data_IF_124670504853
#
_entry.id   IF_124670504853
#
_cell.length_a   1.000
_cell.length_b   1.000
_cell.length_c   1.000
_cell.angle_alpha   90.00
_cell.angle_beta   90.00
_cell.angle_gamma   90.00
#
_symmetry.space_group_name_H-M   'P 1'
#
loop_
_entity.id
_entity.type
_entity.pdbx_description
1 polymer ?
#
# COMPACT_ATOMS: atom_id res chain seq x y z
N UNK A 1 -1.61 12.36 -4.58
CA UNK A 1 -1.49 10.70 -4.36
C UNK A 1 -1.68 10.16 -5.69
N UNK A 2 -0.54 10.43 -6.05
CA UNK A 2 -0.19 9.64 -7.47
C UNK A 2 0.48 8.13 -7.16
N UNK A 3 0.02 7.33 -7.97
CA UNK A 3 0.30 5.15 -7.74
C UNK A 3 0.97 5.30 -7.03
N UNK A 4 1.68 4.36 -6.20
CA UNK A 4 2.42 3.66 -5.50
C UNK A 4 3.20 3.25 -6.75
N UNK A 5 3.94 3.63 -6.96
CA UNK A 5 5.25 3.35 -8.04
C UNK A 5 6.08 2.46 -6.84
N UNK A 6 5.37 1.61 -6.07
CA UNK A 6 5.96 0.63 -5.65
C UNK A 6 6.05 -0.45 -6.46
N UNK A 7 7.25 -0.89 -6.58
CA UNK A 7 7.67 -2.52 -7.22
C UNK A 7 6.85 -3.12 -7.00
N UNK A 8 6.18 -4.01 -8.26
CA UNK A 8 4.73 -5.09 -8.31
C UNK A 8 5.05 -5.67 -7.12
N UNK A 9 4.53 -6.00 -6.09
CA UNK A 9 4.81 -7.47 -5.11
C UNK A 9 4.24 -8.71 -5.98
N UNK A 10 5.22 -10.10 -6.38
CA UNK A 10 4.93 -10.89 -6.89
C UNK A 10 3.93 -12.00 -5.76
N UNK A 11 3.11 -12.01 -6.79
CA UNK A 11 1.98 -13.27 -6.12
C UNK A 11 2.21 -14.40 -6.92
N UNK A 12 1.94 -15.30 -5.74
CA UNK A 12 2.18 -17.19 -6.66
C UNK A 12 0.95 -17.80 -6.11
N UNK A 13 -0.04 -17.99 -7.29
CA UNK A 13 -1.59 -18.50 -7.44
C UNK A 13 -1.13 -19.77 -8.04
N UNK A 14 -1.99 -21.03 -7.63
CA UNK A 14 -1.88 -22.34 -7.65
C UNK A 14 -3.16 -22.11 -8.52
N UNK A 15 -2.98 -23.08 -9.81
CA UNK A 15 -4.61 -23.50 -10.32
C UNK A 15 -4.74 -24.90 -9.70
N UNK A 16 -6.35 -24.62 -9.41
CA UNK A 16 -6.99 -25.82 -8.33
C UNK A 16 -7.57 -26.63 -9.31
N UNK A 17 -8.36 -26.43 -10.23
CA UNK A 17 -9.15 -26.93 -10.94
C UNK A 17 -8.79 -26.78 -13.00
N UNK A 18 -9.54 -27.37 -13.72
CA UNK A 18 -9.24 -27.50 -15.01
C UNK A 18 -9.78 -26.06 -16.00
N UNK A 19 -8.79 -25.42 -16.58
CA UNK A 19 -9.16 -24.40 -17.52
C UNK A 19 -10.01 -24.36 -18.07
N UNK A 20 -11.51 -23.84 -18.20
CA UNK A 20 -12.18 -23.46 -19.60
C UNK A 20 -12.02 -22.93 -20.68
N UNK A 21 -11.90 -22.68 -21.56
CA UNK A 21 -11.41 -22.14 -22.83
C UNK A 21 -12.77 -21.53 -23.60
N UNK A 22 -12.56 -20.66 -24.27
CA UNK A 22 -14.14 -20.01 -25.12
C UNK A 22 -14.81 -21.04 -25.56
N UNK A 23 -14.61 -22.19 -26.03
CA UNK A 23 -15.68 -23.10 -26.45
C UNK A 23 -15.89 -24.15 -25.59
N UNK A 24 -15.74 -23.72 -24.47
CA UNK A 24 -16.17 -24.71 -23.40
C UNK A 24 -14.83 -25.95 -23.35
N UNK A 25 -13.81 -26.01 -23.84
CA UNK A 25 -13.02 -26.96 -24.21
C UNK A 25 -12.20 -26.88 -22.87
N UNK A 26 -12.04 -27.98 -22.00
CA UNK A 26 -11.73 -28.37 -20.50
C UNK A 26 -10.04 -28.69 -21.06
N UNK A 27 -8.92 -27.64 -20.62
CA UNK A 27 -7.42 -28.25 -20.85
C UNK A 27 -7.15 -28.65 -19.26
N UNK A 28 -6.60 -29.36 -19.10
CA UNK A 28 -6.21 -29.85 -17.58
C UNK A 28 -4.69 -29.19 -17.19
N UNK A 29 -4.76 -28.00 -16.61
CA UNK A 29 -4.07 -26.87 -16.28
C UNK A 29 -3.44 -27.34 -14.16
N UNK A 30 -4.51 -28.35 -13.79
CA UNK A 30 -4.73 -27.97 -12.53
C UNK A 30 -3.20 -28.66 -11.83
N UNK A 31 -2.91 -27.96 -10.86
CA UNK A 31 -1.77 -27.78 -10.31
C UNK A 31 -0.43 -26.84 -10.79
N UNK A 32 -0.63 -26.16 -11.79
CA UNK A 32 0.32 -25.93 -12.13
C UNK A 32 0.02 -24.02 -11.20
N UNK A 33 1.39 -23.28 -11.25
CA UNK A 33 1.69 -22.40 -10.56
C UNK A 33 1.48 -20.90 -11.43
N UNK A 34 1.25 -20.08 -11.09
CA UNK A 34 0.91 -18.68 -12.19
C UNK A 34 1.67 -17.63 -11.16
N UNK A 35 2.79 -16.83 -11.42
CA UNK A 35 3.43 -15.64 -11.10
C UNK A 35 2.47 -14.49 -11.68
N UNK A 36 2.34 -13.69 -10.70
CA UNK A 36 1.73 -12.31 -10.82
C UNK A 36 2.01 -11.23 -9.78
N UNK A 37 1.91 -9.76 -10.95
CA UNK A 37 2.57 -8.78 -9.90
C UNK A 37 1.39 -7.72 -9.53
N UNK A 38 1.18 -7.39 -7.91
CA UNK A 38 0.12 -6.95 -7.23
C UNK A 38 0.33 -5.39 -7.33
N UNK A 39 -0.87 -4.83 -7.99
CA UNK A 39 -0.94 -3.76 -7.55
C UNK A 39 -1.78 -3.03 -6.59
N UNK A 40 -1.37 -2.37 -5.85
CA UNK A 40 -2.48 -1.92 -4.75
C UNK A 40 -3.31 -0.30 -5.08
N UNK A 41 -4.04 -0.54 -5.24
CA UNK A 41 -5.12 1.13 -5.62
C UNK A 41 -6.22 1.39 -4.24
N UNK A 42 -5.66 2.14 -3.53
CA UNK A 42 -6.28 2.51 -2.41
C UNK A 42 -7.48 3.30 -2.94
N UNK A 43 -7.56 4.24 -4.28
CA UNK A 43 -9.06 4.64 -4.63
C UNK A 43 -9.91 3.41 -4.94
N UNK A 44 -9.85 2.03 -5.10
CA UNK A 44 -10.58 1.21 -5.25
C UNK A 44 -10.95 0.00 -3.82
N UNK A 45 -9.75 0.34 -3.18
CA UNK A 45 -9.43 -0.27 -1.68
C UNK A 45 -8.95 -2.17 -2.34
N UNK A 46 -8.55 -2.14 -3.51
CA UNK A 46 -8.61 -3.63 -4.11
C UNK A 46 -6.61 -3.22 -4.87
N UNK A 47 -5.98 -4.55 -4.57
CA UNK A 47 -4.78 -4.91 -5.13
C UNK A 47 -5.13 -5.79 -6.69
N UNK A 48 -4.99 -4.64 -8.11
CA UNK A 48 -5.02 -5.34 -8.99
C UNK A 48 -3.85 -6.06 -9.34
N UNK A 49 -4.28 -7.24 -10.02
CA UNK A 49 -3.36 -8.78 -9.96
C UNK A 49 -2.86 -8.92 -11.58
N UNK A 50 -1.53 -8.53 -11.82
CA UNK A 50 -1.64 -9.08 -13.50
C UNK A 50 -0.71 -9.72 -13.80
N UNK A 51 -0.88 -11.01 -14.46
CA UNK A 51 -0.81 -12.28 -15.00
C UNK A 51 0.73 -12.19 -15.74
N UNK A 52 1.59 -13.24 -15.18
CA UNK A 52 3.65 -12.63 -15.96
C UNK A 52 3.50 -13.92 -16.56
N UNK A 53 3.49 -15.24 -15.63
CA UNK A 53 4.09 -16.22 -16.27
C UNK A 53 3.59 -17.52 -15.49
N UNK A 54 3.03 -18.37 -16.52
CA UNK A 54 2.78 -19.91 -16.19
C UNK A 54 3.30 -20.88 -16.17
N UNK A 55 4.00 -21.47 -15.22
CA UNK A 55 5.07 -22.74 -14.83
C UNK A 55 3.90 -24.14 -14.52
N UNK A 56 3.95 -24.69 -15.53
CA UNK A 56 3.98 -26.17 -15.57
C UNK A 56 4.70 -27.38 -15.44
N UNK A 57 4.10 -28.56 -15.01
CA UNK A 57 5.36 -29.98 -14.99
C UNK A 57 4.14 -30.77 -15.77
N UNK A 58 4.54 -31.48 -16.69
CA UNK A 58 3.57 -32.58 -17.24
C UNK A 58 3.88 -33.36 -16.25
N UNK A 59 3.38 -34.61 -16.23
CA UNK A 59 3.20 -35.38 -14.88
C UNK A 59 4.28 -36.79 -14.87
N UNK A 60 4.62 -36.54 -16.23
CA UNK A 60 5.86 -37.38 -16.14
C UNK A 60 7.31 -36.78 -15.61
N UNK A 61 7.20 -35.84 -15.68
CA UNK A 61 8.52 -34.22 -15.24
C UNK A 61 9.10 -34.08 -16.74
N UNK A 62 8.59 -34.77 -17.38
CA UNK A 62 9.73 -34.77 -18.76
C UNK A 62 9.52 -32.80 -19.46
N UNK A 63 8.44 -32.28 -19.05
CA UNK A 63 8.17 -30.69 -19.60
C UNK A 63 7.93 -30.23 -18.59
N UNK A 64 8.44 -29.08 -19.09
CA UNK A 64 7.73 -27.79 -17.95
C UNK A 64 7.31 -27.01 -19.41
N UNK A 65 6.24 -26.35 -18.78
CA UNK A 65 6.02 -25.43 -19.63
C UNK A 65 6.35 -24.53 -19.08
N UNK A 66 7.52 -23.18 -19.42
CA UNK A 66 7.52 -21.92 -18.62
C UNK A 66 7.13 -20.66 -19.79
N UNK A 67 5.52 -19.76 -19.49
CA UNK A 67 5.41 -19.14 -20.79
C UNK A 67 4.82 -17.59 -19.91
N UNK A 68 5.49 -16.86 -20.59
CA UNK A 68 4.43 -15.51 -20.49
C UNK A 68 3.50 -15.38 -20.62
N UNK A 69 2.47 -15.13 -19.84
CA UNK A 69 0.90 -14.86 -20.34
C UNK A 69 0.89 -13.68 -20.04
N UNK A 70 -0.11 -12.72 -19.75
CA UNK A 70 -1.54 -11.67 -19.70
C UNK A 70 -2.21 -11.89 -19.12
N UNK A 71 -2.88 -11.03 -18.16
CA UNK A 71 -4.49 -11.13 -17.95
C UNK A 71 -4.63 -10.77 -16.67
N UNK A 72 -5.76 -10.62 -15.74
CA UNK A 72 -5.95 -10.48 -14.88
C UNK A 72 -6.67 -11.11 -13.82
N UNK A 73 -6.79 -11.03 -12.28
CA UNK A 73 -7.10 -11.59 -11.55
C UNK A 73 -8.74 -11.25 -11.10
N UNK A 74 -9.52 -11.89 -11.63
CA UNK A 74 -11.24 -11.28 -10.92
C UNK A 74 -11.47 -12.31 -9.34
N UNK A 75 -12.01 -11.48 -8.71
CA UNK A 75 -12.29 -11.75 -6.78
C UNK A 75 -13.44 -12.54 -7.32
N UNK A 76 -13.89 -13.57 -6.10
CA UNK A 76 -15.52 -14.65 -6.03
C UNK A 76 -16.51 -13.35 -6.63
N UNK A 77 -16.06 -12.20 -6.77
CA UNK A 77 -17.55 -11.02 -6.94
C UNK A 77 -17.00 -10.53 -8.49
N UNK A 78 -16.70 -11.15 -8.96
CA UNK A 78 -15.87 -10.96 -10.80
C UNK A 78 -15.79 -9.58 -11.05
N UNK A 79 -15.20 -8.98 -10.23
CA UNK A 79 -14.26 -7.46 -10.33
C UNK A 79 -12.84 -7.71 -10.56
N UNK A 80 -12.22 -6.74 -11.39
CA UNK A 80 -10.71 -6.84 -11.34
C UNK A 80 -9.77 -6.75 -10.15
N UNK A 81 -9.28 -7.46 -9.73
CA UNK A 81 -8.46 -7.60 -8.32
C UNK A 81 -9.14 -7.49 -7.19
N UNK A 82 -8.30 -8.30 -6.48
CA UNK A 82 -8.94 -8.58 -5.22
C UNK A 82 -9.59 -7.65 -4.08
N UNK A 83 -10.42 -7.56 -3.69
CA UNK A 83 -10.66 -6.85 -2.64
C UNK A 83 -10.10 -7.30 -1.42
N UNK A 84 -9.84 -5.94 -0.63
CA UNK A 84 -8.48 -6.04 0.63
C UNK A 84 -9.18 -4.78 1.14
N UNK A 85 -8.86 -4.83 2.60
CA UNK A 85 -9.25 -4.24 3.47
C UNK A 85 -7.96 -2.96 3.51
N UNK A 86 -8.84 -1.28 3.83
CA UNK A 86 -7.85 -0.37 4.10
C UNK A 86 -7.24 -0.61 5.61
N UNK A 87 -6.22 -0.89 5.48
CA UNK A 87 -5.41 -0.89 7.49
C UNK A 87 -4.40 0.68 7.08
N UNK A 88 -5.22 1.72 7.96
CA UNK A 88 -3.87 2.89 8.34
C UNK A 88 -3.47 2.89 9.59
N UNK A 89 -2.03 2.79 9.49
CA UNK A 89 -1.07 2.74 10.36
C UNK A 89 -0.84 3.99 11.48
N UNK A 90 -1.64 5.27 10.93
CA UNK A 90 -1.70 6.40 11.02
C UNK A 90 -2.14 7.07 12.23
N UNK A 91 -2.84 6.52 12.40
CA UNK A 91 -4.24 6.86 13.53
C UNK A 91 -3.11 7.27 14.89
N UNK A 92 -2.04 6.69 15.19
CA UNK A 92 -1.37 6.86 16.71
C UNK A 92 -0.84 8.17 17.02
N UNK A 93 0.02 8.03 15.72
CA UNK A 93 0.89 9.15 15.19
C UNK A 93 -0.14 10.32 14.98
N UNK A 94 -1.28 10.04 14.10
CA UNK A 94 -2.18 11.58 14.24
C UNK A 94 -2.76 12.13 15.49
N UNK A 95 -3.49 11.17 16.16
CA UNK A 95 -3.48 11.71 17.68
C UNK A 95 -2.60 11.95 18.55
N UNK A 96 -1.22 11.78 18.44
CA UNK A 96 -0.42 12.49 19.18
C UNK A 96 0.18 13.67 18.71
N UNK A 97 -0.24 14.13 17.61
CA UNK A 97 0.27 15.32 16.59
C UNK A 97 -0.74 16.34 17.27
N UNK A 98 -2.42 15.91 16.97
CA UNK A 98 -3.37 16.58 17.94
C UNK A 98 -3.39 17.01 19.24
N UNK A 99 -3.33 16.04 19.83
CA UNK A 99 -2.56 16.25 21.60
C UNK A 99 -1.14 17.23 21.41
N UNK A 100 -0.55 17.06 21.14
CA UNK A 100 1.08 18.31 20.85
C UNK A 100 0.61 19.73 20.55
N UNK A 101 -0.20 19.71 19.13
CA UNK A 101 -0.80 20.76 18.66
C UNK A 101 -1.81 21.68 19.50
N UNK A 102 -3.05 20.90 20.37
CA UNK A 102 -3.77 21.30 21.49
C UNK A 102 -2.58 22.01 22.51
N UNK A 103 -1.66 21.59 23.69
CA UNK A 103 -1.21 22.42 24.12
C UNK A 103 -0.22 23.57 23.43
N UNK A 104 0.22 23.49 22.10
CA UNK A 104 1.11 24.10 22.11
C UNK A 104 0.02 25.90 21.69
N UNK A 105 -1.18 25.27 20.88
CA UNK A 105 -2.25 26.48 20.99
C UNK A 105 -2.71 27.06 22.59
N UNK A 106 -2.95 26.11 23.39
CA UNK A 106 -3.65 26.65 24.64
C UNK A 106 -1.93 27.44 25.54
N UNK A 107 -0.53 27.18 24.55
CA UNK A 107 0.55 27.87 25.23
C UNK A 107 0.91 29.46 24.28
N UNK A 108 0.54 29.19 22.91
CA UNK A 108 0.07 30.65 22.09
C UNK A 108 -1.09 31.49 22.57
N UNK A 109 -1.95 31.11 23.25
CA UNK A 109 -2.86 31.43 23.77
C UNK A 109 -2.55 32.81 25.44
N UNK A 110 -2.30 31.44 25.57
CA UNK A 110 -1.69 32.31 27.17
C UNK A 110 -0.19 33.48 26.58
N UNK A 111 0.43 33.34 25.93
CA UNK A 111 1.91 34.23 25.55
C UNK A 111 0.84 35.35 24.53
N UNK A 112 -0.27 35.36 24.24
CA UNK A 112 -1.03 35.92 23.25
C UNK A 112 -2.15 37.29 24.70
N UNK A 113 -2.05 36.56 25.35
CA UNK A 113 -2.86 36.87 26.68
C UNK A 113 -2.04 37.84 27.92
N UNK A 114 -0.47 37.44 27.59
CA UNK A 114 0.40 37.93 28.33
C UNK A 114 1.14 39.39 27.63
N UNK A 115 0.78 38.77 26.17
CA UNK A 115 1.25 40.16 25.29
C UNK A 115 0.36 41.54 25.53
N UNK A 116 0.70 42.88 26.15
CA UNK A 116 -0.21 44.15 25.99
C UNK A 116 -0.11 45.08 24.51
N UNK A 117 -0.84 45.35 23.56
CA UNK A 117 -0.73 46.08 22.63
C UNK A 117 -0.96 47.59 23.09
N UNK A 118 -0.09 48.30 23.10
CA UNK A 118 -0.23 49.62 23.01
C UNK A 118 -0.34 49.99 21.73
N UNK A 119 -1.31 50.93 21.50
CA UNK A 119 -1.66 51.59 20.52
C UNK A 119 -1.29 53.28 20.61
N UNK A 120 -0.52 53.75 20.40
CA UNK A 120 0.56 55.06 20.73
C UNK A 120 0.24 55.74 18.90
N UNK A 121 -0.36 57.26 19.06
CA UNK A 121 -0.27 57.57 17.70
C UNK A 121 0.94 57.77 16.51
N UNK A 122 1.95 57.02 17.34
CA UNK A 122 3.67 56.97 16.46
C UNK A 122 3.20 55.63 16.28
N UNK A 123 2.47 54.68 16.49
CA UNK A 123 2.54 53.41 16.02
C UNK A 123 2.16 52.30 17.07
N UNK A 124 1.75 51.19 16.46
CA UNK A 124 1.49 49.81 17.80
C UNK A 124 2.79 49.16 18.17
N UNK A 125 2.70 49.25 19.67
CA UNK A 125 4.41 48.72 19.92
C UNK A 125 4.05 47.45 21.07
N UNK A 126 4.17 46.22 20.71
CA UNK A 126 4.09 45.53 21.92
C UNK A 126 4.89 45.53 22.83
N UNK A 127 4.17 45.92 24.03
CA UNK A 127 5.19 46.17 25.19
C UNK A 127 4.38 44.82 26.01
N UNK A 128 5.30 43.73 26.44
CA UNK A 128 5.48 42.78 27.41
C UNK A 128 5.70 43.19 29.02
N UNK A 129 5.24 43.30 29.59
CA UNK A 129 5.38 44.01 31.19
C UNK A 129 6.53 43.14 31.39
N UNK A 130 7.45 43.41 32.45
CA UNK A 130 8.29 42.60 33.15
C UNK A 130 8.09 41.69 34.27
N UNK A 131 6.84 41.69 34.38
CA UNK A 131 5.72 40.62 35.38
C UNK A 131 5.53 39.66 34.77
N UNK A 132 4.66 40.30 33.60
CA UNK A 132 4.37 38.72 32.43
C UNK A 132 5.16 38.42 31.29
N UNK A 133 6.37 38.67 31.61
CA UNK A 133 7.37 38.10 30.53
C UNK A 133 7.87 36.69 31.29
N UNK A 134 7.98 36.55 32.74
CA UNK A 134 8.11 34.77 32.96
C UNK A 134 6.73 34.16 32.38
N UNK A 135 5.59 34.56 32.24
CA UNK A 135 4.67 33.81 31.72
C UNK A 135 4.53 33.72 30.11
N UNK A 136 4.55 34.76 29.35
CA UNK A 136 4.78 34.71 28.23
C UNK A 136 6.14 33.98 27.21
N UNK A 137 6.98 33.73 28.50
CA UNK A 137 8.50 32.20 28.31
C UNK A 137 7.94 31.32 28.26
N UNK A 138 7.10 31.03 29.72
CA UNK A 138 7.12 29.25 29.81
C UNK A 138 5.73 29.15 28.72
N UNK A 139 4.81 30.00 28.34
CA UNK A 139 3.78 29.71 27.21
C UNK A 139 4.77 30.07 25.34
N UNK A 140 5.64 30.39 25.69
CA UNK A 140 6.74 30.33 24.21
C UNK A 140 7.27 29.12 24.18
N UNK A 141 7.49 28.92 25.46
CA UNK A 141 8.55 27.35 25.43
C UNK A 141 7.69 26.57 25.35
N UNK A 142 6.46 26.04 25.87
CA UNK A 142 5.60 25.54 25.73
C UNK A 142 5.23 25.24 24.71
N UNK A 143 4.79 26.46 23.89
CA UNK A 143 4.00 26.33 22.50
C UNK A 143 5.17 25.65 21.90
N UNK A 144 6.21 26.62 21.49
CA UNK A 144 7.97 25.77 20.37
C UNK A 144 7.81 24.35 20.67
N UNK A 145 7.84 23.72 21.58
CA UNK A 145 8.16 22.42 21.59
C UNK A 145 7.15 22.03 21.67
N UNK A 146 5.83 21.91 21.58
CA UNK A 146 4.46 21.18 21.45
C UNK A 146 4.35 21.63 19.99
N UNK A 147 4.54 22.60 18.93
CA UNK A 147 4.57 22.39 17.59
C UNK A 147 5.79 21.66 16.86
N UNK A 148 7.05 21.45 17.29
CA UNK A 148 8.18 20.70 17.37
C UNK A 148 7.55 19.26 17.16
N UNK A 149 6.97 18.71 18.24
CA UNK A 149 6.91 17.43 18.59
C UNK A 149 5.47 16.87 17.70
N UNK A 150 4.00 17.72 17.41
CA UNK A 150 3.28 18.08 16.46
C UNK A 150 3.96 17.96 15.07
N UNK A 151 4.41 18.35 14.25
CA UNK A 151 5.46 18.35 13.22
C UNK A 151 6.29 16.87 13.05
N UNK A 152 6.91 16.60 14.22
CA UNK A 152 7.52 15.06 14.36
C UNK A 152 6.18 13.91 13.89
N UNK A 153 5.46 14.54 15.14
CA UNK A 153 4.82 13.36 15.02
C UNK A 153 3.31 13.25 13.28
N UNK A 154 3.10 14.47 12.34
CA UNK A 154 2.37 14.57 11.47
C UNK A 154 3.45 13.81 10.55
N UNK A 155 5.06 14.46 10.62
CA UNK A 155 6.03 13.68 9.40
C UNK A 155 6.08 12.05 9.63
N UNK A 156 5.94 11.42 11.22
CA UNK A 156 6.24 10.26 11.13
C UNK A 156 4.26 9.62 10.91
N UNK A 157 3.42 10.15 10.70
CA UNK A 157 2.15 9.89 10.18
C UNK A 157 2.23 10.16 8.82
N UNK A 158 2.58 11.05 7.45
CA UNK A 158 2.54 10.77 6.72
C UNK A 158 3.33 9.93 5.68
N UNK A 159 4.80 9.51 6.42
CA UNK A 159 5.31 8.34 5.71
C UNK A 159 4.54 6.88 6.40
N UNK A 160 3.46 6.76 7.25
CA UNK A 160 2.51 5.65 7.38
C UNK A 160 1.48 5.79 6.37
N UNK A 161 2.65 5.12 5.13
CA UNK A 161 1.56 5.20 3.94
C UNK A 161 0.59 3.48 4.39
N UNK A 162 -0.73 3.73 3.94
CA UNK A 162 -1.67 2.90 3.93
C UNK A 162 -1.50 1.90 3.26
N UNK A 163 -1.95 0.29 3.82
CA UNK A 163 -1.94 -0.94 3.25
C UNK A 163 -3.00 -1.45 3.29
N UNK A 164 -3.01 -2.33 1.73
CA UNK A 164 -4.30 -2.45 1.67
C UNK A 164 -4.09 -4.40 2.06
N UNK A 165 -5.03 -4.84 2.95
CA UNK A 165 -4.52 -6.34 3.05
C UNK A 165 -5.48 -7.33 2.89
N UNK A 166 -5.41 -8.42 2.17
CA UNK A 166 -5.96 -9.36 1.36
C UNK A 166 -5.73 -10.68 2.18
N UNK A 167 -7.01 -11.16 2.43
CA UNK A 167 -6.87 -12.73 3.10
C UNK A 167 -6.11 -13.81 2.54
N UNK A 168 -5.26 -14.23 3.42
CA UNK A 168 -5.07 -16.00 2.74
C UNK A 168 -5.75 -17.10 1.85
N UNK A 169 -4.97 -17.58 1.36
CA UNK A 169 -5.93 -18.29 0.64
C UNK A 169 -7.13 -18.44 -0.30
N UNK A 170 -7.26 -17.17 -0.64
CA UNK A 170 -8.57 -16.62 -1.28
C UNK A 170 -8.81 -17.27 -2.56
N UNK A 171 -9.74 -17.92 -2.98
CA UNK A 171 -10.05 -18.03 -4.06
C UNK A 171 -10.07 -17.11 -5.13
N UNK A 172 -9.39 -17.38 -6.16
CA UNK A 172 -10.16 -16.06 -7.44
C UNK A 172 -9.86 -17.14 -8.47
N UNK A 173 -10.52 -16.03 -9.79
CA UNK A 173 -10.61 -16.27 -11.14
C UNK A 173 -9.40 -15.77 -11.95
N UNK A 174 -8.63 -16.62 -12.34
CA UNK A 174 -7.39 -15.96 -13.11
C UNK A 174 -8.14 -16.21 -14.72
N UNK A 175 -8.19 -14.57 -15.68
CA UNK A 175 -8.87 -14.09 -16.61
C UNK A 175 -7.54 -14.23 -17.60
N UNK A 176 -7.34 -14.99 -18.39
CA UNK A 176 -6.17 -14.92 -19.00
C UNK A 176 -7.16 -13.65 -20.51
N UNK A 177 -6.22 -12.52 -20.87
CA UNK A 177 -6.87 -11.58 -21.73
C UNK A 177 -5.87 -11.51 -23.18
N UNK A 178 -4.78 -12.73 -23.45
CA UNK A 178 -4.01 -12.41 -24.60
C UNK A 178 -4.11 -13.78 -24.76
N UNK A 179 -4.01 -14.70 -26.07
CA UNK A 179 -4.11 -16.26 -26.65
C UNK A 179 -2.13 -16.21 -26.03
N UNK A 180 -1.95 -17.55 -25.55
CA UNK A 180 -0.34 -17.96 -25.77
C UNK A 180 -0.46 -19.42 -26.57
N UNK A 181 0.40 -19.06 -27.57
CA UNK A 181 1.18 -20.44 -27.77
C UNK A 181 2.44 -21.43 -26.54
N UNK A 182 1.33 -22.57 -26.02
CA UNK A 182 2.30 -23.43 -25.07
C UNK A 182 3.46 -24.56 -25.40
N UNK A 183 4.41 -23.26 -25.60
CA UNK A 183 5.68 -24.24 -26.17
C UNK A 183 6.15 -25.46 -25.25
N UNK A 184 6.00 -26.37 -25.50
CA UNK A 184 6.18 -27.47 -24.91
C UNK A 184 7.66 -27.93 -24.84
N UNK A 185 8.97 -27.34 -23.40
CA UNK A 185 10.31 -27.91 -23.59
C UNK A 185 10.24 -28.48 -23.07
N UNK A 186 10.77 -30.29 -24.12
CA UNK A 186 11.33 -31.38 -23.66
C UNK A 186 12.30 -31.14 -22.39
N UNK A 187 12.44 -31.26 -21.01
CA UNK A 187 13.31 -31.38 -20.38
C UNK A 187 13.60 -32.98 -19.94
N UNK A 188 15.09 -33.59 -20.27
CA UNK A 188 15.78 -34.66 -19.66
C UNK A 188 16.17 -34.25 -18.63
N UNK A 189 15.13 -34.93 -17.25
CA UNK A 189 16.08 -35.38 -16.18
C UNK A 189 15.87 -36.33 -16.26
N UNK A 190 17.40 -36.72 -15.45
CA UNK A 190 18.30 -37.90 -14.87
C UNK A 190 18.31 -38.70 -15.62
N UNK A 191 19.59 -38.37 -17.01
CA UNK A 191 20.53 -38.87 -17.38
C UNK A 191 20.22 -39.95 -18.87
N UNK A 192 18.72 -39.39 -19.20
CA UNK A 192 18.12 -40.58 -20.61
C UNK A 192 17.96 -40.36 -21.15
N UNK A 193 18.60 -40.46 -22.62
CA UNK A 193 18.38 -39.89 -24.01
C UNK A 193 17.08 -39.09 -23.90
N UNK A 194 17.13 -37.85 -24.25
CA UNK A 194 15.46 -37.11 -25.13
C UNK A 194 16.39 -37.40 -26.74
N UNK A 195 15.20 -38.60 -26.90
CA UNK A 195 15.47 -38.64 -28.70
C UNK A 195 14.68 -37.80 -29.40
N UNK A 196 15.18 -37.06 -30.20
CA UNK A 196 14.40 -35.97 -31.24
C UNK A 196 12.99 -36.36 -31.36
#
# INVERSE_FOLDING_TARGET
VESAKGNPEPVLLRIRDLAVLPNQIKTNLKGCFVIAHGFGKLSKERVELRLVTLSCLAKNGQAVIDQGIKGYVADEDGKNGLRGNVVSRMGSAVARAALAGFFGGAGDAFRASANTTSVSPLGATQLIKPEDLGKAAIGGGLSSGSHEIERLYLDLARQATPIIEVGATKTVTLVVTEGVDLIINKICVGGQSCEK
#
